data_IF_598672223892
#
_entry.id   IF_598672223892
#
_cell.length_a   1.000
_cell.length_b   1.000
_cell.length_c   1.000
_cell.angle_alpha   90.00
_cell.angle_beta   90.00
_cell.angle_gamma   90.00
#
_symmetry.space_group_name_H-M   'P 1'
#
loop_
_entity.id
_entity.type
_entity.pdbx_description
1 polymer ?
#
# COMPACT_ATOMS: atom_id res chain seq x y z
N UNK A 1 2.89 18.66 -3.24
CA UNK A 1 3.78 17.48 -3.89
C UNK A 1 4.96 18.00 -4.85
N UNK A 2 4.82 19.42 -4.53
CA UNK A 2 6.31 20.18 -6.08
C UNK A 2 7.58 19.80 -5.36
N UNK A 3 7.50 19.58 -4.63
CA UNK A 3 9.15 19.21 -3.76
C UNK A 3 10.11 18.11 -4.34
N UNK A 4 8.94 17.08 -4.85
CA UNK A 4 10.24 16.22 -5.31
C UNK A 4 10.06 15.79 -6.63
N UNK A 5 9.77 16.72 -7.25
CA UNK A 5 10.02 16.60 -8.77
C UNK A 5 11.29 17.48 -9.47
N UNK A 6 11.83 17.16 -10.38
CA UNK A 6 12.42 17.80 -10.68
C UNK A 6 12.97 18.20 -12.34
N UNK A 7 13.23 19.20 -13.29
CA UNK A 7 13.10 19.53 -14.25
C UNK A 7 14.01 18.10 -15.20
N UNK A 8 13.21 17.36 -16.06
CA UNK A 8 13.98 16.60 -16.68
C UNK A 8 13.39 14.92 -16.63
N UNK A 9 12.38 14.76 -15.23
CA UNK A 9 11.61 14.13 -14.85
C UNK A 9 10.63 13.58 -15.94
N UNK A 10 10.71 12.26 -15.87
CA UNK A 10 9.83 11.48 -17.08
C UNK A 10 8.24 11.68 -16.27
N UNK A 11 7.63 11.35 -17.83
CA UNK A 11 6.15 11.77 -17.00
C UNK A 11 5.11 10.32 -18.16
N UNK A 12 4.13 10.02 -17.91
CA UNK A 12 3.36 9.53 -18.34
C UNK A 12 2.13 10.46 -18.79
N UNK A 13 1.45 10.74 -19.82
CA UNK A 13 -0.47 11.52 -20.10
C UNK A 13 -0.79 10.77 -20.56
N UNK A 14 -2.02 11.05 -20.15
CA UNK A 14 -3.29 10.61 -20.44
C UNK A 14 -4.21 11.25 -21.01
N UNK A 15 -4.78 11.96 -22.00
CA UNK A 15 -5.20 12.48 -22.74
C UNK A 15 -6.90 11.99 -22.77
N UNK A 16 -7.93 12.82 -22.55
CA UNK A 16 -9.40 12.57 -22.71
C UNK A 16 -9.31 11.83 -23.62
N UNK A 17 -9.48 12.67 -24.70
CA UNK A 17 -9.63 12.56 -26.16
C UNK A 17 -8.63 10.82 -27.10
N UNK A 18 -8.23 10.15 -26.06
CA UNK A 18 -7.03 9.21 -26.14
C UNK A 18 -6.98 8.33 -25.09
N UNK A 19 -8.82 7.86 -25.06
CA UNK A 19 -8.24 7.12 -23.26
C UNK A 19 -7.68 5.78 -23.62
N UNK A 20 -7.19 4.97 -24.77
CA UNK A 20 -6.88 3.87 -24.49
C UNK A 20 -5.05 3.96 -24.80
N UNK A 21 -4.84 5.46 -25.01
CA UNK A 21 -3.31 5.49 -25.31
C UNK A 21 -2.66 6.54 -23.82
N UNK A 22 -1.36 5.77 -23.55
CA UNK A 22 -0.71 6.52 -22.74
C UNK A 22 0.25 7.36 -23.27
N UNK A 23 1.01 8.69 -23.25
CA UNK A 23 1.83 9.30 -23.65
C UNK A 23 3.13 9.51 -22.79
N UNK A 24 4.34 9.49 -23.48
CA UNK A 24 5.23 10.11 -22.31
C UNK A 24 5.71 11.52 -22.71
N UNK A 25 5.79 11.91 -21.87
CA UNK A 25 6.60 13.32 -21.53
C UNK A 25 8.00 13.54 -20.56
N UNK A 26 8.47 14.78 -21.07
CA UNK A 26 9.01 15.50 -19.72
C UNK A 26 9.05 16.29 -19.13
N UNK A 27 9.56 17.11 -17.56
CA UNK A 27 9.27 17.87 -16.97
C UNK A 27 10.22 18.94 -17.57
N UNK A 28 9.44 20.21 -18.79
CA UNK A 28 10.72 21.22 -18.97
C UNK A 28 10.72 22.29 -18.05
N UNK A 29 9.20 22.62 -17.38
CA UNK A 29 9.67 23.66 -16.50
C UNK A 29 8.70 23.48 -15.06
N UNK A 30 8.98 24.19 -14.22
CA UNK A 30 8.47 24.41 -12.39
C UNK A 30 8.65 25.64 -12.34
N UNK A 31 7.14 25.66 -11.90
CA UNK A 31 6.76 27.41 -11.54
C UNK A 31 7.54 27.46 -10.49
N UNK A 32 8.38 28.50 -9.92
CA UNK A 32 8.46 28.75 -8.40
C UNK A 32 7.72 29.34 -7.41
N UNK A 33 6.79 30.12 -8.15
CA UNK A 33 5.60 30.89 -7.90
C UNK A 33 4.05 30.06 -7.34
N UNK A 34 3.40 30.01 -6.34
CA UNK A 34 2.44 29.27 -6.55
C UNK A 34 0.79 30.43 -7.21
N UNK A 35 0.08 29.61 -7.82
CA UNK A 35 -1.07 30.80 -8.15
C UNK A 35 -2.20 30.47 -7.07
N UNK A 36 -2.83 31.57 -6.18
CA UNK A 36 -3.72 31.24 -5.60
C UNK A 36 -4.63 31.49 -6.52
N UNK A 37 -5.78 30.56 -6.71
CA UNK A 37 -7.09 30.85 -7.50
C UNK A 37 -7.72 31.87 -6.49
N UNK A 38 -8.22 33.23 -6.34
CA UNK A 38 -9.48 34.02 -5.63
C UNK A 38 -10.56 33.12 -5.78
N UNK A 39 -11.01 32.37 -5.33
CA UNK A 39 -12.55 32.13 -5.52
C UNK A 39 -12.89 32.29 -4.11
N UNK A 40 -13.77 33.32 -4.40
CA UNK A 40 -14.40 34.03 -3.07
C UNK A 40 -15.14 32.98 -1.81
N UNK A 41 -14.25 32.87 -0.76
CA UNK A 41 -14.55 32.19 0.76
C UNK A 41 -14.26 31.08 0.75
N UNK A 42 -13.74 30.26 1.45
CA UNK A 42 -12.95 29.41 1.90
C UNK A 42 -12.11 28.34 0.94
N UNK A 43 -11.05 27.90 1.73
CA UNK A 43 -9.98 26.59 1.42
C UNK A 43 -9.21 27.76 -0.05
N UNK A 44 -8.13 28.35 0.70
CA UNK A 44 -6.98 28.57 -1.03
C UNK A 44 -6.23 27.60 -1.01
N UNK A 45 -6.58 27.06 -2.10
CA UNK A 45 -5.88 25.63 -2.54
C UNK A 45 -4.59 26.45 -3.57
N UNK A 46 -3.32 26.21 -3.05
CA UNK A 46 -1.83 26.46 -3.50
C UNK A 46 -1.72 25.29 -4.84
N UNK A 47 -1.69 26.08 -6.03
CA UNK A 47 -1.44 25.59 -7.00
C UNK A 47 0.05 25.70 -7.60
N UNK A 48 0.91 25.19 -8.18
CA UNK A 48 1.81 25.13 -9.05
C UNK A 48 2.05 24.65 -10.30
N UNK A 49 2.50 25.44 -11.40
CA UNK A 49 2.19 25.19 -12.74
C UNK A 49 3.38 24.43 -13.19
N UNK A 50 3.15 23.68 -13.51
CA UNK A 50 4.55 22.69 -14.26
C UNK A 50 4.12 22.53 -16.04
N UNK A 51 4.79 22.55 -17.05
CA UNK A 51 5.12 22.42 -18.28
C UNK A 51 5.83 21.06 -18.28
N UNK A 52 4.99 20.25 -18.72
CA UNK A 52 5.54 18.92 -19.57
C UNK A 52 5.31 18.99 -21.15
N UNK A 53 6.69 18.33 -21.42
CA UNK A 53 6.57 18.41 -22.88
C UNK A 53 6.71 17.31 -23.26
N UNK A 54 5.67 16.73 -23.99
CA UNK A 54 5.52 15.29 -24.49
C UNK A 54 6.88 15.29 -25.82
N UNK A 55 7.25 13.76 -25.73
CA UNK A 55 8.29 13.05 -26.94
C UNK A 55 7.35 12.89 -28.15
N UNK A 56 5.79 12.64 -28.17
CA UNK A 56 5.40 12.07 -29.04
C UNK A 56 4.32 12.73 -29.04
N UNK A 57 3.73 13.49 -30.57
CA UNK A 57 2.31 14.35 -30.43
C UNK A 57 1.39 13.63 -31.41
N UNK A 58 0.33 13.29 -30.83
CA UNK A 58 -1.02 12.90 -32.01
C UNK A 58 -1.46 13.68 -32.74
N UNK A 59 -1.28 13.96 -34.03
CA UNK A 59 -1.75 14.66 -35.09
C UNK A 59 -3.11 15.30 -34.87
N UNK A 60 -3.87 14.96 -34.42
CA UNK A 60 -4.99 15.53 -33.83
C UNK A 60 -5.28 16.21 -32.26
N UNK A 61 -4.07 16.50 -31.89
CA UNK A 61 -4.22 17.37 -30.86
C UNK A 61 -4.73 18.15 -30.71
N UNK A 62 -5.14 19.12 -29.94
CA UNK A 62 -5.86 20.36 -29.91
C UNK A 62 -5.84 21.37 -28.76
N UNK A 63 -5.36 22.56 -28.50
CA UNK A 63 -4.87 23.90 -27.58
C UNK A 63 -6.43 23.51 -26.89
N UNK A 64 -6.69 23.56 -25.75
CA UNK A 64 -7.58 23.26 -25.20
C UNK A 64 -8.34 21.65 -24.14
N UNK A 65 -7.63 20.48 -24.97
CA UNK A 65 -8.34 19.75 -24.15
C UNK A 65 -6.77 18.90 -22.79
N UNK A 66 -8.22 18.52 -21.87
CA UNK A 66 -7.91 18.14 -20.57
C UNK A 66 -6.70 16.54 -20.80
N UNK A 67 -6.01 16.62 -20.00
CA UNK A 67 -5.32 15.62 -19.75
C UNK A 67 -4.46 15.09 -18.07
N UNK A 68 -4.32 14.03 -17.78
CA UNK A 68 -3.85 14.01 -16.71
C UNK A 68 -2.78 13.22 -16.83
N UNK A 69 -1.81 13.59 -15.96
CA UNK A 69 -0.11 13.94 -16.03
C UNK A 69 0.43 12.95 -14.97
N UNK A 70 0.70 12.06 -15.14
CA UNK A 70 1.55 11.41 -14.23
C UNK A 70 3.01 11.30 -13.83
N UNK A 71 3.58 12.09 -12.67
CA UNK A 71 5.04 12.25 -13.10
C UNK A 71 5.78 10.90 -12.21
N UNK A 72 6.59 10.69 -12.91
CA UNK A 72 7.74 9.73 -11.90
C UNK A 72 8.87 10.32 -11.59
N UNK A 73 8.81 10.28 -10.45
CA UNK A 73 9.89 11.35 -9.31
C UNK A 73 11.37 10.49 -9.25
N UNK A 74 10.94 9.09 -9.12
CA UNK A 74 12.12 8.51 -8.74
C UNK A 74 11.63 6.52 -9.31
N UNK A 75 12.54 6.18 -9.40
CA UNK A 75 12.48 4.67 -10.20
C UNK A 75 13.75 4.15 -9.14
N UNK A 76 13.20 2.83 -8.10
CA UNK A 76 14.21 2.11 -7.76
C UNK A 76 14.28 1.19 -8.75
N UNK A 77 15.11 0.21 -9.35
CA UNK A 77 14.90 -0.67 -10.32
C UNK A 77 15.52 -2.13 -9.03
N UNK A 78 15.01 -3.04 -9.44
CA UNK A 78 15.04 -4.32 -8.36
C UNK A 78 14.65 -4.17 -7.03
N UNK A 79 13.85 -3.54 -6.50
CA UNK A 79 13.32 -3.40 -5.62
C UNK A 79 12.12 -4.53 -4.77
N UNK A 80 12.48 -5.12 -3.87
CA UNK A 80 11.47 -6.02 -3.32
C UNK A 80 9.94 -4.90 -2.68
N UNK A 81 8.93 -5.31 -3.47
CA UNK A 81 7.97 -4.45 -3.09
C UNK A 81 7.04 -5.70 -2.85
N UNK A 82 6.01 -4.66 -1.94
CA UNK A 82 4.72 -5.17 -1.17
C UNK A 82 4.09 -4.29 -1.46
N UNK A 83 2.11 -5.31 -1.90
CA UNK A 83 1.37 -4.75 -1.75
C UNK A 83 0.75 -3.44 -0.87
N UNK A 84 0.16 -2.26 -1.05
CA UNK A 84 -0.04 -1.31 0.01
C UNK A 84 -1.25 -1.95 1.08
N UNK A 85 -2.17 -2.88 0.37
CA UNK A 85 -3.21 -3.42 1.55
C UNK A 85 -2.51 -4.85 2.34
N UNK A 86 -1.22 -4.65 2.33
CA UNK A 86 -0.50 -5.77 3.53
C UNK A 86 0.01 -4.79 4.57
N UNK A 87 0.00 -3.42 4.36
CA UNK A 87 0.62 -2.72 5.73
C UNK A 87 -0.48 -2.33 6.34
N UNK A 88 0.00 -2.10 7.66
CA UNK A 88 -0.52 -1.55 8.63
C UNK A 88 0.06 -0.90 9.82
N UNK A 89 -0.52 -0.59 10.67
CA UNK A 89 -0.02 0.41 11.51
C UNK A 89 -0.16 -0.35 12.99
N UNK A 90 0.79 -0.42 13.63
CA UNK A 90 0.69 -0.76 15.42
C UNK A 90 1.67 -0.18 16.35
N UNK A 91 1.13 -0.19 17.53
CA UNK A 91 2.34 0.29 18.53
C UNK A 91 3.69 -0.43 18.52
N UNK A 92 5.06 0.08 18.93
CA UNK A 92 5.99 -0.43 19.10
C UNK A 92 6.26 -1.86 18.81
N UNK A 93 5.57 -2.11 20.65
CA UNK A 93 5.33 -3.26 21.42
C UNK A 93 4.51 -4.18 20.82
N UNK A 94 4.06 -4.20 19.99
CA UNK A 94 2.43 -5.04 19.38
C UNK A 94 2.79 -6.54 19.56
N UNK A 95 4.04 -6.99 19.09
CA UNK A 95 4.47 -8.29 19.17
C UNK A 95 4.39 -8.97 20.96
N UNK A 96 4.91 -8.14 21.46
CA UNK A 96 4.90 -8.71 22.96
C UNK A 96 3.97 -9.00 23.51
N UNK A 97 2.21 -8.88 23.05
CA UNK A 97 0.94 -9.15 23.31
C UNK A 97 0.97 -10.34 23.11
N UNK A 98 1.42 -11.78 23.15
CA UNK A 98 0.93 -13.09 23.47
C UNK A 98 -0.78 -13.10 23.04
N UNK A 99 -1.67 -13.63 22.30
CA UNK A 99 -2.99 -14.11 22.06
C UNK A 99 -3.57 -15.04 23.51
N UNK A 100 -3.82 -14.15 24.82
CA UNK A 100 -4.00 -15.76 25.39
C UNK A 100 -5.23 -16.52 24.82
N UNK A 101 -5.10 -17.67 24.71
CA UNK A 101 -5.43 -18.74 24.22
C UNK A 101 -7.18 -18.81 24.80
N UNK A 102 -7.37 -18.40 26.05
CA UNK A 102 -8.67 -18.02 26.38
C UNK A 102 -9.40 -17.11 26.42
N UNK A 103 -8.97 -15.90 25.42
CA UNK A 103 -10.42 -15.15 24.56
C UNK A 103 -10.40 -15.18 23.48
N UNK A 104 -9.93 -16.62 23.02
CA UNK A 104 -11.03 -17.27 21.34
C UNK A 104 -12.23 -17.46 22.02
N UNK A 105 -12.62 -18.20 23.01
CA UNK A 105 -14.04 -18.35 23.22
C UNK A 105 -15.19 -17.43 23.96
N UNK A 106 -14.70 -16.30 24.05
CA UNK A 106 -15.62 -14.95 24.95
C UNK A 106 -16.11 -14.43 23.58
N UNK A 107 -17.07 -15.06 23.74
CA UNK A 107 -18.55 -14.44 22.92
C UNK A 107 -18.92 -13.02 22.42
N UNK A 108 -18.97 -13.09 21.11
CA UNK A 108 -19.26 -11.97 19.78
C UNK A 108 -19.89 -10.98 20.03
N UNK A 109 -20.40 -10.27 21.22
CA UNK A 109 -21.41 -9.71 21.49
C UNK A 109 -21.42 -8.49 22.43
N UNK A 110 -19.99 -8.51 23.12
CA UNK A 110 -19.84 -7.48 24.32
C UNK A 110 -19.03 -6.73 23.50
N UNK A 111 -19.77 -5.30 23.02
CA UNK A 111 -19.03 -4.06 22.64
C UNK A 111 -18.09 -3.50 24.10
N UNK A 112 -16.84 -3.71 23.59
CA UNK A 112 -15.73 -2.83 23.82
C UNK A 112 -15.20 -2.42 23.25
N UNK A 113 -16.23 -1.04 23.04
CA UNK A 113 -15.49 0.18 22.53
C UNK A 113 -14.64 1.37 23.10
N UNK A 114 -14.23 1.03 24.09
CA UNK A 114 -13.99 1.83 25.06
C UNK A 114 -12.34 1.96 25.67
N UNK A 115 -11.65 0.70 25.10
CA UNK A 115 -10.67 0.28 25.55
C UNK A 115 -9.57 0.43 24.17
N UNK A 116 -10.00 0.58 22.82
CA UNK A 116 -9.25 0.77 21.91
C UNK A 116 -8.71 1.89 21.32
N UNK A 117 -9.09 3.25 22.03
CA UNK A 117 -8.95 4.55 22.10
C UNK A 117 -7.72 4.82 23.07
N UNK A 118 -7.99 4.22 24.22
CA UNK A 118 -6.58 4.07 25.11
C UNK A 118 -5.79 3.58 24.84
N UNK A 119 -4.97 2.70 23.88
CA UNK A 119 -3.88 2.49 22.87
C UNK A 119 -3.06 2.58 22.26
N UNK A 120 -3.89 3.56 21.49
CA UNK A 120 -2.82 3.94 20.28
C UNK A 120 -2.45 5.61 20.93
N UNK A 121 -2.70 6.14 21.83
CA UNK A 121 -2.10 7.06 22.69
C UNK A 121 -1.03 7.32 23.42
N UNK A 122 0.00 5.99 23.49
CA UNK A 122 0.61 6.11 24.53
C UNK A 122 2.26 6.20 23.90
N UNK A 123 2.36 5.48 22.31
CA UNK A 123 3.78 4.85 21.70
C UNK A 123 3.77 4.95 20.69
N UNK A 124 4.49 5.19 20.09
CA UNK A 124 4.89 5.65 18.47
C UNK A 124 4.49 4.80 17.51
N UNK A 125 3.18 4.80 16.64
CA UNK A 125 2.78 3.44 15.99
C UNK A 125 4.36 3.06 15.41
N UNK A 126 4.67 2.49 14.77
CA UNK A 126 5.27 1.79 13.78
C UNK A 126 4.37 1.26 12.55
N UNK A 127 5.54 1.06 11.28
CA UNK A 127 4.73 0.32 10.42
C UNK A 127 4.95 -1.01 10.43
N UNK A 128 3.87 -1.94 10.14
CA UNK A 128 4.07 -3.67 10.02
C UNK A 128 3.69 -4.50 8.92
N UNK A 129 3.88 -5.53 8.79
CA UNK A 129 3.06 -6.25 8.17
C UNK A 129 2.65 -7.37 8.76
N UNK A 130 1.99 -8.42 7.86
CA UNK A 130 1.60 -10.07 8.37
C UNK A 130 2.67 -10.92 7.81
N UNK A 131 3.84 -11.52 8.55
CA UNK A 131 4.29 -12.76 7.57
C UNK A 131 3.32 -14.12 7.89
N UNK A 132 2.92 -14.96 7.14
CA UNK A 132 2.18 -16.38 7.30
C UNK A 132 3.71 -17.51 7.43
N UNK A 133 3.97 -17.81 8.66
CA UNK A 133 4.97 -19.04 9.37
C UNK A 133 4.27 -20.09 9.65
N UNK A 134 4.99 -21.80 9.13
CA UNK A 134 4.15 -22.76 9.66
C UNK A 134 3.95 -23.33 10.89
N UNK A 135 5.05 -22.21 11.75
CA UNK A 135 5.65 -22.25 13.11
C UNK A 135 5.65 -21.36 14.14
N UNK A 136 5.33 -21.24 15.12
CA UNK A 136 4.99 -20.44 16.13
C UNK A 136 4.84 -20.53 17.54
N UNK A 137 5.77 -20.49 18.34
CA UNK A 137 5.89 -20.56 19.94
C UNK A 137 6.01 -22.70 20.14
N UNK A 138 6.74 -22.69 19.67
CA UNK A 138 7.40 -24.05 19.55
C UNK A 138 6.03 -25.12 18.57
N UNK A 139 5.10 -24.34 18.50
CA UNK A 139 3.66 -25.63 17.85
C UNK A 139 4.16 -24.94 16.46
N UNK A 140 3.68 -26.61 15.31
CA UNK A 140 3.43 -26.38 14.07
C UNK A 140 1.85 -26.23 13.63
N UNK A 141 2.30 -25.70 12.60
CA UNK A 141 0.36 -25.54 12.19
C UNK A 141 0.02 -26.36 11.99
N UNK A 142 -1.69 -26.65 11.78
CA UNK A 142 -2.08 -27.72 11.48
C UNK A 142 -2.30 -27.46 9.89
N UNK A 143 -2.28 -28.54 8.99
CA UNK A 143 -2.55 -29.07 7.42
C UNK A 143 -3.25 -27.80 6.94
N UNK A 144 -3.59 -26.68 6.09
CA UNK A 144 -3.99 -25.60 5.42
C UNK A 144 -3.83 -24.39 5.97
N UNK A 145 -3.63 -24.22 7.23
CA UNK A 145 -3.59 -22.90 8.35
C UNK A 145 -1.72 -22.94 8.72
N UNK A 146 -1.62 -21.58 8.52
CA UNK A 146 -0.14 -20.92 9.15
C UNK A 146 -0.39 -20.42 9.94
N UNK A 147 0.42 -19.64 11.05
CA UNK A 147 0.30 -18.63 11.92
C UNK A 147 0.80 -17.44 11.74
N UNK A 148 0.23 -16.44 11.18
CA UNK A 148 0.23 -14.43 11.20
C UNK A 148 0.90 -13.69 11.92
N UNK A 149 2.61 -13.91 11.66
CA UNK A 149 3.37 -12.98 12.97
C UNK A 149 3.36 -11.90 12.09
N UNK A 150 3.27 -10.52 13.28
CA UNK A 150 3.32 -9.34 13.00
C UNK A 150 4.78 -9.13 12.62
N UNK A 151 5.35 -8.12 11.55
CA UNK A 151 7.04 -7.99 11.69
C UNK A 151 6.72 -6.65 11.22
N UNK A 152 8.07 -5.85 12.05
CA UNK A 152 8.05 -3.99 11.64
C UNK A 152 8.69 -3.97 10.07
N UNK A 153 8.61 -3.52 8.95
CA UNK A 153 8.85 -2.82 7.73
C UNK A 153 8.85 -1.94 8.02
N UNK A 154 10.26 -1.48 7.40
CA UNK A 154 10.63 -0.42 6.71
C UNK A 154 10.50 0.22 5.50
N UNK A 155 9.51 1.06 4.69
CA UNK A 155 8.98 1.08 2.97
C UNK A 155 9.72 2.33 3.05
N UNK A 156 10.21 2.79 1.31
CA UNK A 156 10.54 3.57 0.84
C UNK A 156 9.73 4.01 -0.21
N UNK A 157 10.10 4.29 -0.96
CA UNK A 157 8.86 5.36 -2.07
C UNK A 157 7.70 4.18 -2.08
N UNK A 158 6.44 4.64 -2.54
CA UNK A 158 5.44 4.13 -3.37
C UNK A 158 5.09 4.16 -4.34
N UNK A 159 4.51 3.10 -5.46
CA UNK A 159 3.93 3.06 -7.11
C UNK A 159 2.37 3.39 -6.63
N UNK A 160 1.57 3.08 -7.24
CA UNK A 160 -0.22 3.27 -7.06
C UNK A 160 -0.64 2.03 -6.32
N UNK A 161 -0.01 0.87 -6.00
CA UNK A 161 -0.20 -0.53 -5.75
C UNK A 161 0.72 -0.92 -4.99
N UNK A 162 2.22 -0.41 -4.77
CA UNK A 162 3.29 -1.11 -4.19
C UNK A 162 3.83 -0.27 -3.24
N UNK A 163 4.56 -0.80 -1.90
CA UNK A 163 5.37 0.01 -1.39
C UNK A 163 6.95 -1.00 -1.73
N UNK A 164 7.95 -0.10 -2.04
CA UNK A 164 9.30 -0.50 -1.96
C UNK A 164 9.58 -0.98 -0.96
N UNK A 165 10.54 -2.08 -0.26
CA UNK A 165 10.92 -2.20 0.96
C UNK A 165 12.32 -2.15 1.09
N UNK A 166 12.67 -1.35 2.01
CA UNK A 166 13.79 -1.58 2.11
C UNK A 166 14.47 -2.60 3.46
N UNK A 167 13.60 -2.88 4.39
CA UNK A 167 13.81 -3.69 5.64
C UNK A 167 12.73 -4.44 5.71
N UNK A 168 12.70 -5.55 6.78
CA UNK A 168 11.76 -6.20 7.19
C UNK A 168 10.62 -7.40 6.73
N UNK A 169 11.40 -7.66 5.34
CA UNK A 169 10.37 -8.66 4.63
C UNK A 169 12.10 -9.65 3.55
N UNK A 170 11.97 -10.54 3.41
CA UNK A 170 12.76 -11.37 2.59
C UNK A 170 11.93 -11.42 1.28
N UNK A 171 12.49 -12.04 -0.06
CA UNK A 171 11.74 -12.67 -0.80
C UNK A 171 11.00 -14.01 -0.40
N UNK A 172 9.90 -13.98 -1.09
CA UNK A 172 9.13 -15.64 -0.97
C UNK A 172 8.56 -15.66 0.03
N UNK A 173 8.38 -14.93 0.86
CA UNK A 173 7.98 -14.74 2.32
C UNK A 173 6.75 -14.78 2.02
N UNK A 174 6.07 -15.65 2.23
CA UNK A 174 4.08 -15.12 2.27
C UNK A 174 3.56 -13.85 3.31
N UNK A 175 2.93 -13.13 2.59
CA UNK A 175 2.49 -12.06 3.18
C UNK A 175 0.69 -11.58 3.11
N UNK A 176 0.30 -11.56 4.35
CA UNK A 176 -0.94 -10.95 4.49
C UNK A 176 -1.15 -9.96 3.41
N UNK A 177 -2.67 -9.68 2.96
CA UNK A 177 -3.42 -9.18 2.31
C UNK A 177 -4.97 -8.71 2.51
N UNK A 178 -5.47 -7.96 2.79
CA UNK A 178 -6.64 -7.77 3.14
C UNK A 178 -6.73 -6.40 3.07
N UNK A 179 -8.38 -6.19 3.95
CA UNK A 179 -8.35 -4.71 3.82
C UNK A 179 -8.64 -4.61 5.06
N UNK A 180 -8.30 -2.88 5.20
CA UNK A 180 -7.28 -2.49 6.35
C UNK A 180 -7.82 -2.87 7.69
N UNK A 181 -9.64 -3.07 7.83
CA UNK A 181 -10.09 -3.30 9.09
C UNK A 181 -9.75 -4.94 9.59
N UNK A 182 -9.60 -5.89 8.35
CA UNK A 182 -8.60 -6.84 9.03
C UNK A 182 -7.73 -7.33 9.67
N UNK A 183 -6.79 -6.20 8.82
CA UNK A 183 -4.93 -5.98 9.54
C UNK A 183 -5.04 -5.21 10.40
N UNK A 184 -6.21 -4.32 10.47
CA UNK A 184 -5.81 -3.24 11.62
C UNK A 184 -6.69 -3.46 13.27
N UNK A 185 -7.94 -4.64 13.30
CA UNK A 185 -8.85 -4.69 14.18
C UNK A 185 -8.57 -6.63 14.91
N UNK A 186 -8.67 -7.42 13.52
CA UNK A 186 -9.17 -8.51 13.51
C UNK A 186 -7.94 -9.88 13.83
N UNK A 187 -6.70 -9.26 12.83
CA UNK A 187 -5.43 -10.13 12.75
C UNK A 187 -4.47 -9.39 13.91
N UNK A 188 -3.99 -10.71 14.44
CA UNK A 188 -3.20 -10.66 15.94
C UNK A 188 -1.86 -11.63 15.37
N UNK A 189 -0.93 -10.77 16.71
CA UNK A 189 0.09 -12.03 16.68
C UNK A 189 -0.23 -13.11 16.98
N UNK A 190 0.49 -14.12 16.15
CA UNK A 190 0.09 -15.90 16.33
C UNK A 190 -0.78 -15.94 16.42
N UNK A 191 -1.67 -15.36 15.57
CA UNK A 191 -3.41 -16.25 15.10
C UNK A 191 -3.19 -16.85 13.95
N UNK A 192 -3.65 -18.35 13.93
CA UNK A 192 -3.78 -19.41 13.07
C UNK A 192 -4.47 -19.01 12.31
N UNK A 193 -4.04 -19.09 11.22
CA UNK A 193 -5.28 -18.52 9.67
C UNK A 193 -5.17 -19.63 8.87
N UNK A 194 -6.62 -19.94 8.16
CA UNK A 194 -6.49 -20.51 6.91
C UNK A 194 -6.19 -20.18 5.39
N UNK A 195 -4.99 -20.71 5.09
CA UNK A 195 -4.57 -20.24 4.06
C UNK A 195 -5.37 -20.95 2.78
N UNK A 196 -5.69 -20.26 1.64
CA UNK A 196 -6.73 -20.30 0.52
C UNK A 196 -5.38 -19.92 -0.74
N UNK A 197 -5.15 -21.17 -1.61
CA UNK A 197 -4.84 -20.70 -3.05
C UNK A 197 -5.72 -19.69 -3.39
N UNK A 198 -5.65 -18.78 -4.04
CA UNK A 198 -6.36 -17.86 -5.14
C UNK A 198 -6.70 -18.96 -6.31
N UNK A 199 -8.23 -19.32 -6.80
CA UNK A 199 -8.27 -20.20 -8.00
C UNK A 199 -7.94 -20.00 -9.19
N UNK A 200 -7.88 -18.22 -9.46
CA UNK A 200 -7.15 -17.67 -10.34
C UNK A 200 -5.61 -17.54 -10.91
N UNK A 201 -4.80 -18.15 -10.26
CA UNK A 201 -3.04 -19.00 -10.53
C UNK A 201 -2.95 -20.15 -11.27
N UNK A 202 -4.20 -20.55 -12.33
CA UNK A 202 -4.41 -22.06 -12.55
C UNK A 202 -4.62 -21.85 -14.49
N UNK A 203 -4.62 -20.05 -14.61
CA UNK A 203 -4.38 -19.62 -15.82
C UNK A 203 -3.34 -18.85 -16.27
N UNK A 204 -2.14 -19.96 -16.77
CA UNK A 204 -1.06 -19.57 -17.84
C UNK A 204 -0.56 -18.25 -17.88
N UNK A 205 -0.76 -17.10 -17.05
CA UNK A 205 -0.30 -15.84 -17.63
C UNK A 205 1.04 -15.87 -16.55
N UNK A 206 2.35 -15.40 -16.99
CA UNK A 206 3.87 -14.98 -16.98
C UNK A 206 4.08 -13.96 -16.41
N UNK A 207 3.25 -13.52 -15.51
CA UNK A 207 3.85 -12.38 -14.17
C UNK A 207 3.40 -12.84 -13.15
N UNK A 208 4.98 -13.32 -12.90
CA UNK A 208 5.82 -14.05 -11.36
C UNK A 208 5.66 -13.17 -10.31
N UNK A 209 4.62 -11.84 -9.92
CA UNK A 209 5.23 -10.92 -8.83
C UNK A 209 3.70 -10.59 -8.49
N UNK A 210 2.78 -11.63 -8.38
CA UNK A 210 1.97 -11.52 -7.56
C UNK A 210 1.25 -12.65 -6.05
N UNK A 211 1.68 -13.05 -4.93
CA UNK A 211 1.69 -13.86 -4.17
C UNK A 211 1.13 -12.78 -3.20
N UNK A 212 -0.27 -12.20 -2.86
CA UNK A 212 -1.60 -11.95 -2.78
C UNK A 212 -2.49 -13.32 -2.33
N UNK A 213 -2.15 -13.71 -1.15
CA UNK A 213 -3.43 -14.85 -0.26
C UNK A 213 -4.47 -14.21 0.36
N UNK A 214 -5.71 -14.25 -0.15
CA UNK A 214 -7.07 -13.75 0.05
C UNK A 214 -7.05 -15.12 1.47
N UNK A 215 -7.32 -13.97 2.99
CA UNK A 215 -7.73 -15.07 4.41
C UNK A 215 -8.94 -14.60 4.50
N UNK A 216 -9.30 -16.28 4.65
CA UNK A 216 -11.08 -16.36 5.19
C UNK A 216 -10.60 -16.41 7.20
N UNK A 217 -10.78 -15.76 7.80
CA UNK A 217 -10.84 -15.94 9.01
C UNK A 217 -12.26 -17.02 9.71
N UNK A 218 -11.89 -18.19 10.19
CA UNK A 218 -12.83 -19.29 10.32
C UNK A 218 -13.58 -18.70 11.91
N UNK A 219 -15.22 -18.89 11.90
CA UNK A 219 -15.55 -18.89 12.47
C UNK A 219 -15.68 -20.10 13.78
#
# INVERSE_FOLDING_TARGET
DVVNIEVGDTSEIEIDAYPDTVFYGVISEIAHTAQSLNMGGQQQVTNFKVKVKMLSVPDKIRPGMSSTVNIISETIRNALSIPIQSLTSRPENYSEFKVNKKDQKKNRWEKDDEKDENFLTKKNPIDVIFVLEDEFDGETAPEGKKYALVRPIDVDISSENHYAVKSGVSENEMIVTGGYRILSKELNHGLLVSVKSDPREDDGDKDRNRSGIRIKIGN
#
